data_IF_662971933518
#
_entry.id   IF_662971933518
#
_cell.length_a   1.000
_cell.length_b   1.000
_cell.length_c   1.000
_cell.angle_alpha   90.00
_cell.angle_beta   90.00
_cell.angle_gamma   90.00
#
_symmetry.space_group_name_H-M   'P 1'
#
loop_
_entity.id
_entity.type
_entity.pdbx_description
1 polymer ?
#
# COMPACT_ATOMS: atom_id res chain seq x y z
N UNK A 1 -10.28 2.76 -5.71
CA UNK A 1 -9.23 2.03 -6.42
C UNK A 1 -9.23 0.89 -5.95
N UNK A 2 -9.43 -0.21 -7.13
CA UNK A 2 -9.01 -1.74 -6.53
C UNK A 2 -8.35 -2.97 -6.98
N UNK A 3 -7.86 -3.73 -6.10
CA UNK A 3 -6.84 -4.06 -6.29
C UNK A 3 -6.91 -4.91 -8.05
N UNK A 4 -5.77 -5.31 -8.57
CA UNK A 4 -5.92 -5.64 -9.89
C UNK A 4 -5.74 -7.51 -10.16
N UNK A 5 -6.69 -7.56 -10.93
CA UNK A 5 -7.10 -9.10 -10.93
C UNK A 5 -6.25 -10.57 -10.53
N UNK A 6 -4.98 -9.34 -11.18
CA UNK A 6 -3.58 -10.22 -11.73
C UNK A 6 -3.18 -10.75 -10.04
N UNK A 7 -3.28 -10.02 -8.90
CA UNK A 7 -2.82 -9.53 -7.27
C UNK A 7 -3.32 -10.29 -6.47
N UNK A 8 -2.57 -11.83 -6.03
CA UNK A 8 -2.98 -12.27 -5.01
C UNK A 8 -2.15 -11.41 -3.94
N UNK A 9 -2.65 -11.05 -2.53
CA UNK A 9 -1.67 -11.04 -1.57
C UNK A 9 -1.65 -11.89 0.12
N UNK A 10 -0.99 -11.28 0.94
CA UNK A 10 -1.11 -12.23 2.36
C UNK A 10 -0.64 -11.46 3.25
N UNK A 11 -1.24 -11.11 4.15
CA UNK A 11 -1.18 -10.23 5.15
C UNK A 11 -0.52 -11.27 6.21
N UNK A 12 0.96 -10.80 6.28
CA UNK A 12 1.90 -11.85 7.35
C UNK A 12 1.93 -11.65 9.20
N UNK A 13 1.41 -9.65 9.00
CA UNK A 13 1.09 -9.34 10.93
C UNK A 13 0.99 -7.66 9.97
N UNK A 14 0.90 -7.04 11.26
CA UNK A 14 0.43 -5.80 10.96
C UNK A 14 1.33 -4.88 10.20
N UNK A 15 2.06 -5.16 10.44
CA UNK A 15 3.51 -4.40 9.51
C UNK A 15 4.06 -5.27 8.28
N UNK A 16 3.40 -6.13 7.78
CA UNK A 16 3.82 -6.87 6.62
C UNK A 16 2.98 -7.79 5.63
N UNK A 17 2.95 -7.34 5.00
CA UNK A 17 2.14 -8.08 3.77
C UNK A 17 2.54 -8.43 2.29
N UNK A 18 2.66 -9.37 1.86
CA UNK A 18 3.12 -10.23 0.61
C UNK A 18 2.15 -10.57 -0.10
N UNK A 19 2.91 -9.71 -1.22
CA UNK A 19 2.10 -9.56 -2.63
C UNK A 19 2.75 -10.17 -4.12
N UNK A 20 1.67 -11.14 -4.41
CA UNK A 20 1.91 -12.28 -5.93
C UNK A 20 1.36 -11.44 -6.81
N UNK A 21 2.32 -11.12 -7.66
CA UNK A 21 1.96 -11.14 -9.23
C UNK A 21 1.52 -12.44 -9.81
N UNK A 22 0.05 -12.60 -10.60
CA UNK A 22 0.16 -13.89 -10.75
C UNK A 22 0.32 -14.11 -12.48
N UNK A 23 0.43 -13.09 -12.98
CA UNK A 23 0.78 -13.05 -14.93
C UNK A 23 2.82 -12.60 -14.64
N UNK A 24 2.82 -13.06 -13.78
CA UNK A 24 5.00 -13.05 -13.34
C UNK A 24 5.22 -14.21 -12.54
N UNK A 25 6.00 -14.99 -13.37
CA UNK A 25 6.30 -16.20 -12.45
C UNK A 25 7.38 -15.88 -11.36
N UNK A 26 8.04 -14.85 -10.99
CA UNK A 26 8.81 -14.71 -10.05
C UNK A 26 8.64 -13.41 -9.47
N UNK A 27 7.63 -12.69 -9.25
CA UNK A 27 7.45 -11.16 -8.89
C UNK A 27 6.21 -11.78 -7.46
N UNK A 28 7.40 -11.35 -6.31
CA UNK A 28 6.74 -11.30 -5.21
C UNK A 28 7.48 -10.58 -4.66
N UNK A 29 6.57 -9.22 -3.86
CA UNK A 29 6.85 -8.46 -3.22
C UNK A 29 6.63 -8.51 -1.73
N UNK A 30 7.51 -7.50 -0.85
CA UNK A 30 7.21 -7.87 0.70
C UNK A 30 7.20 -5.90 0.70
N UNK A 31 5.98 -5.65 1.39
CA UNK A 31 5.93 -4.96 1.78
C UNK A 31 5.58 -4.74 2.87
N UNK A 32 6.41 -3.53 4.12
CA UNK A 32 6.68 -3.29 5.39
C UNK A 32 6.33 -2.13 5.93
N UNK A 33 6.20 -1.59 6.82
CA UNK A 33 5.30 -0.91 8.11
C UNK A 33 4.04 -0.33 7.09
N UNK A 34 4.32 1.17 7.21
CA UNK A 34 4.15 2.27 6.54
C UNK A 34 3.70 1.62 5.10
N UNK A 35 4.13 1.28 4.20
CA UNK A 35 4.01 0.62 2.83
C UNK A 35 2.72 -0.55 3.12
N UNK A 36 3.02 -1.12 4.03
CA UNK A 36 1.89 -2.30 4.35
C UNK A 36 0.40 -1.59 4.92
N UNK A 37 0.54 -0.90 5.52
CA UNK A 37 -0.60 0.11 6.41
C UNK A 37 -1.01 0.61 5.15
N UNK A 38 -0.25 1.37 3.83
CA UNK A 38 -0.92 2.11 3.05
C UNK A 38 -1.69 1.21 2.05
N UNK A 39 -1.40 -0.29 1.93
CA UNK A 39 -2.04 -1.06 0.72
C UNK A 39 -3.18 -1.64 1.70
N UNK A 40 -2.67 -1.91 2.61
CA UNK A 40 -4.32 -3.01 3.52
C UNK A 40 -5.38 -1.49 3.62
N UNK A 41 -5.35 -0.14 3.66
CA UNK A 41 -6.22 0.86 3.68
C UNK A 41 -6.81 1.37 2.13
N UNK A 42 -5.76 0.98 0.89
CA UNK A 42 -6.63 1.41 -0.06
C UNK A 42 -7.54 -0.36 -0.39
N UNK A 43 -6.89 -0.87 -0.08
CA UNK A 43 -7.49 -2.11 -0.84
C UNK A 43 -8.81 -2.61 0.28
N UNK A 44 -9.06 -1.82 1.71
CA UNK A 44 -10.29 -1.66 2.00
C UNK A 44 -11.30 -0.36 1.55
N UNK A 45 -10.78 0.74 0.59
CA UNK A 45 -11.28 1.36 -0.24
C UNK A 45 -11.34 3.03 0.75
N UNK A 46 -10.76 2.90 1.52
CA UNK A 46 -10.36 4.25 2.39
C UNK A 46 -9.95 5.55 1.70
N UNK A 47 -10.29 6.47 2.45
CA UNK A 47 -9.84 8.31 1.19
C UNK A 47 -8.38 8.19 1.49
N UNK A 48 -7.66 9.01 0.82
CA UNK A 48 -6.40 9.63 0.38
C UNK A 48 -6.46 9.83 2.12
N UNK A 49 -6.86 10.80 2.70
CA UNK A 49 -7.01 11.71 3.69
C UNK A 49 -7.38 10.97 5.17
N UNK A 50 -7.80 10.01 4.85
CA UNK A 50 -7.90 8.94 6.55
C UNK A 50 -6.39 8.11 6.22
N UNK A 51 -5.92 7.45 4.85
CA UNK A 51 -4.33 6.95 4.95
C UNK A 51 -3.23 8.07 5.44
N UNK A 52 -3.54 9.50 4.99
CA UNK A 52 -2.41 10.39 5.43
C UNK A 52 -2.57 9.99 6.99
N UNK A 53 -3.37 10.74 7.63
CA UNK A 53 -4.08 10.87 9.32
C UNK A 53 -3.30 10.00 9.83
N UNK A 54 -4.03 8.62 9.28
CA UNK A 54 -3.73 7.00 9.94
C UNK A 54 -1.50 7.17 10.25
N UNK A 55 -1.17 7.30 8.91
CA UNK A 55 0.37 6.68 8.46
C UNK A 55 1.19 8.26 9.65
N UNK A 56 0.78 9.23 9.73
CA UNK A 56 0.99 10.38 10.51
C UNK A 56 1.20 9.69 11.84
N UNK A 57 0.01 9.35 12.29
CA UNK A 57 -0.34 8.76 13.70
C UNK A 57 0.98 8.38 14.47
N UNK A 58 0.63 6.95 13.01
CA UNK A 58 1.71 5.57 13.04
C UNK A 58 3.38 6.11 13.08
N UNK A 59 3.66 7.15 12.55
CA UNK A 59 5.08 7.55 12.70
C UNK A 59 5.22 8.78 12.66
N UNK A 60 4.24 9.40 13.85
CA UNK A 60 4.82 11.05 14.22
C UNK A 60 5.05 12.39 13.92
N UNK A 61 5.23 11.99 12.31
CA UNK A 61 5.52 12.79 11.25
C UNK A 61 4.16 14.20 10.70
N UNK A 62 5.40 14.94 10.16
CA UNK A 62 4.07 16.07 9.86
C UNK A 62 3.00 15.36 8.72
N UNK A 63 2.09 16.17 8.81
CA UNK A 63 1.09 15.69 7.82
C UNK A 63 1.76 15.91 6.42
N UNK A 64 2.60 17.02 6.21
CA UNK A 64 2.72 17.24 4.25
C UNK A 64 3.85 16.52 4.03
N UNK A 65 4.38 15.77 4.83
CA UNK A 65 5.55 15.06 4.46
C UNK A 65 4.93 13.49 3.99
N UNK A 66 3.74 13.28 4.88
CA UNK A 66 3.35 11.85 4.78
C UNK A 66 2.42 12.32 3.86
N UNK A 67 1.69 13.30 2.87
CA UNK A 67 0.73 13.36 2.12
C UNK A 67 1.62 12.75 0.76
N UNK A 68 2.86 13.51 0.92
CA UNK A 68 4.00 13.04 -0.76
C UNK A 68 4.50 11.74 -0.40
N UNK A 69 4.55 11.16 0.52
CA UNK A 69 5.09 9.52 1.08
C UNK A 69 3.73 8.95 0.21
N UNK A 70 2.56 8.70 1.09
CA UNK A 70 1.37 8.47 0.52
C UNK A 70 0.87 8.20 -0.90
N UNK A 71 1.03 9.82 -1.50
CA UNK A 71 0.95 9.82 -3.06
C UNK A 71 2.22 8.99 -4.17
N UNK A 72 3.31 9.58 -3.10
CA UNK A 72 4.16 8.59 -4.45
C UNK A 72 4.14 6.99 -4.46
N UNK A 73 3.61 5.90 -3.14
CA UNK A 73 3.35 5.44 -2.83
C UNK A 73 2.25 4.80 -3.82
N UNK A 74 1.79 5.13 -3.55
CA UNK A 74 0.07 5.15 -4.36
C UNK A 74 0.40 5.00 -5.86
N UNK A 75 1.49 5.75 -6.60
CA UNK A 75 1.85 6.16 -8.05
C UNK A 75 2.82 4.73 -7.82
N UNK A 76 3.89 4.18 -6.81
CA UNK A 76 4.45 3.20 -7.18
C UNK A 76 3.70 1.74 -7.41
N UNK A 77 2.59 2.26 -6.31
CA UNK A 77 1.45 0.71 -7.12
C UNK A 77 0.92 0.49 -8.11
N UNK A 78 0.44 1.51 -8.71
CA UNK A 78 0.30 2.12 -9.76
C UNK A 78 1.05 1.56 -11.04
N UNK A 79 2.22 1.60 -10.99
CA UNK A 79 3.43 1.47 -11.80
C UNK A 79 3.61 -0.35 -11.78
N UNK A 80 3.43 -0.23 -10.52
CA UNK A 80 3.17 -1.84 -10.77
C UNK A 80 2.34 -2.85 -10.82
N UNK A 81 1.16 -2.25 -11.57
CA UNK A 81 -0.27 -2.93 -11.33
C UNK A 81 -0.60 -3.57 -10.38
N UNK A 82 -0.44 -2.92 -8.97
CA UNK A 82 -0.95 -3.55 -7.86
C UNK A 82 -2.87 -3.05 -7.47
N UNK A 83 -2.35 -2.17 -7.95
CA UNK A 83 -3.98 -1.34 -8.15
C UNK A 83 -4.43 -0.81 -9.58
N UNK A 84 -5.84 -0.74 -10.03
CA UNK A 84 -6.94 0.12 -10.85
C UNK A 84 -7.75 0.97 -10.20
#
# INVERSE_FOLDING_TARGET
MKISPNIAFNKINDDEIKVLKLDDDNNVYTLEKSVAHVFDMINKEEKIDAITKSISEQTKKDEKEVVTFVNETIEEFKKLGFFE
#
